data_IF_462985072928
#
_entry.id   IF_462985072928
#
_cell.length_a   1.000
_cell.length_b   1.000
_cell.length_c   1.000
_cell.angle_alpha   90.00
_cell.angle_beta   90.00
_cell.angle_gamma   90.00
#
_symmetry.space_group_name_H-M   'P 1'
#
loop_
_entity.id
_entity.type
_entity.pdbx_description
1 polymer ?
#
# COMPACT_ATOMS: atom_id res chain seq x y z
N UNK A 1 -10.23 0.07 9.79
CA UNK A 1 -10.67 -0.96 10.75
C UNK A 1 -12.65 -1.04 10.62
N UNK A 2 -13.41 0.19 10.81
CA UNK A 2 -14.45 0.37 10.81
C UNK A 2 -15.33 -0.15 9.08
N UNK A 3 -14.23 0.58 8.10
CA UNK A 3 -15.08 -0.11 6.55
C UNK A 3 -14.86 -1.13 6.35
N UNK A 4 -13.65 -2.10 6.41
CA UNK A 4 -13.11 -3.27 6.81
C UNK A 4 -14.42 -4.22 7.48
N UNK A 5 -14.78 -3.80 8.94
CA UNK A 5 -15.71 -4.61 9.29
C UNK A 5 -17.13 -4.01 9.80
N UNK A 6 -17.26 -3.09 8.37
CA UNK A 6 -19.08 -2.54 8.72
C UNK A 6 -19.82 -3.68 8.21
N UNK A 7 -21.20 -3.60 9.36
CA UNK A 7 -21.72 -4.61 9.24
C UNK A 7 -23.23 -4.71 7.93
N UNK A 8 -22.67 -5.18 7.01
CA UNK A 8 -23.35 -4.88 5.54
C UNK A 8 -24.77 -6.17 5.97
N UNK A 9 -24.19 -7.11 6.59
CA UNK A 9 -25.40 -8.37 6.64
C UNK A 9 -25.20 -8.84 7.87
N UNK A 10 -25.32 -8.34 8.94
CA UNK A 10 -25.25 -8.97 10.15
C UNK A 10 -24.00 -7.88 11.28
N UNK A 11 -24.60 -8.17 12.42
CA UNK A 11 -23.89 -7.46 13.30
C UNK A 11 -22.38 -7.48 13.36
N UNK A 12 -21.81 -6.97 13.84
CA UNK A 12 -19.96 -6.84 13.81
C UNK A 12 -19.58 -6.50 15.60
N UNK A 13 -19.02 -7.03 16.07
CA UNK A 13 -18.59 -7.14 17.69
C UNK A 13 -17.07 -5.99 17.21
N UNK A 14 -16.77 -4.81 17.68
CA UNK A 14 -15.89 -3.93 18.17
C UNK A 14 -15.15 -4.61 19.55
N UNK A 15 -14.02 -4.77 19.18
CA UNK A 15 -12.94 -5.25 20.13
C UNK A 15 -11.23 -4.26 20.45
N UNK A 16 -10.84 -3.92 21.46
CA UNK A 16 -9.61 -2.89 21.12
C UNK A 16 -8.37 -3.92 20.76
N UNK A 17 -8.43 -5.28 20.89
CA UNK A 17 -7.16 -6.11 20.25
C UNK A 17 -7.68 -6.84 19.34
N UNK A 18 -8.98 -6.92 18.62
CA UNK A 18 -8.80 -6.54 16.94
C UNK A 18 -8.98 -5.75 16.06
N UNK A 19 -9.26 -4.33 16.91
CA UNK A 19 -8.63 -3.14 16.14
C UNK A 19 -6.81 -3.14 16.10
N UNK A 20 -6.30 -3.11 17.23
CA UNK A 20 -4.70 -2.89 16.93
C UNK A 20 -4.33 -4.17 15.87
N UNK A 21 -4.65 -5.56 16.56
CA UNK A 21 -4.12 -6.85 15.08
C UNK A 21 -4.63 -6.03 13.81
N UNK A 22 -5.80 -5.91 13.36
CA UNK A 22 -5.86 -5.66 11.88
C UNK A 22 -5.61 -3.93 11.39
N UNK A 23 -5.06 -3.82 12.00
CA UNK A 23 -4.29 -2.22 11.74
C UNK A 23 -3.03 -2.43 11.59
N UNK A 24 -2.36 -2.92 12.47
CA UNK A 24 -1.25 -3.29 13.05
C UNK A 24 -0.85 -4.28 11.43
N UNK A 25 -1.41 -5.40 11.41
CA UNK A 25 -1.44 -6.21 10.48
C UNK A 25 -1.24 -5.82 8.84
N UNK A 26 -2.21 -4.45 8.80
CA UNK A 26 -2.82 -4.45 7.35
C UNK A 26 -2.01 -2.91 7.00
N UNK A 27 -2.27 -2.22 8.02
CA UNK A 27 -1.76 -0.99 7.90
C UNK A 27 -0.04 -0.70 8.12
N UNK A 28 0.50 -0.98 9.00
CA UNK A 28 1.75 -0.92 9.34
C UNK A 28 2.57 -1.90 8.63
N UNK A 29 1.91 -3.06 8.73
CA UNK A 29 3.06 -4.57 8.54
C UNK A 29 3.12 -4.95 6.76
N UNK A 30 2.39 -4.57 6.27
CA UNK A 30 1.85 -5.12 4.66
C UNK A 30 1.90 -3.13 4.09
N UNK A 31 0.84 -2.64 3.86
CA UNK A 31 0.86 -1.31 3.01
C UNK A 31 2.42 -0.15 3.41
N UNK A 32 2.92 0.12 4.87
CA UNK A 32 3.71 0.94 5.27
C UNK A 32 4.79 0.30 5.00
N UNK A 33 5.30 -0.75 5.42
CA UNK A 33 6.32 -1.59 5.44
C UNK A 33 6.70 -2.21 3.81
N UNK A 34 5.91 -2.02 2.48
CA UNK A 34 6.04 -1.97 1.38
C UNK A 34 6.88 -0.28 1.04
N UNK A 35 5.49 0.95 1.35
CA UNK A 35 6.03 2.10 1.03
C UNK A 35 7.48 2.23 1.32
N UNK A 36 7.76 2.34 3.04
CA UNK A 36 9.35 2.73 3.41
C UNK A 36 10.19 1.62 3.04
N UNK A 37 9.82 0.38 2.60
CA UNK A 37 11.17 -0.12 1.99
C UNK A 37 11.79 0.22 1.39
N UNK A 38 10.94 0.18 -0.16
CA UNK A 38 11.26 1.13 -1.75
C UNK A 38 11.66 2.40 -1.97
N UNK A 39 11.20 3.20 -0.90
CA UNK A 39 11.52 4.46 -0.81
C UNK A 39 12.50 4.80 -0.21
N UNK A 40 13.18 4.53 1.14
CA UNK A 40 14.41 4.45 1.75
C UNK A 40 15.13 3.52 0.40
N UNK A 41 14.98 2.36 0.16
CA UNK A 41 16.23 1.49 -0.90
C UNK A 41 16.50 2.90 -2.00
N UNK A 42 15.70 3.61 -2.63
CA UNK A 42 15.72 4.35 -3.62
C UNK A 42 16.49 5.08 -2.82
N UNK A 43 16.34 5.96 -1.73
CA UNK A 43 17.15 6.89 -1.07
C UNK A 43 18.43 6.53 -1.22
N UNK A 44 18.41 5.21 -0.97
CA UNK A 44 19.91 4.91 -0.31
C UNK A 44 20.69 4.40 -1.85
N UNK A 45 20.27 3.79 -2.47
CA UNK A 45 20.88 3.28 -3.70
C UNK A 45 20.72 4.03 -5.66
N UNK A 46 19.66 4.74 -5.22
CA UNK A 46 19.41 5.56 -6.68
C UNK A 46 19.33 6.83 -6.07
N UNK A 47 19.97 7.75 -4.84
CA UNK A 47 19.34 8.80 -4.70
C UNK A 47 18.40 10.10 -4.63
N UNK A 48 17.58 9.04 -4.45
CA UNK A 48 16.26 9.34 -4.13
C UNK A 48 15.33 9.58 -5.19
N UNK A 49 15.83 9.21 -6.37
CA UNK A 49 15.14 9.82 -8.08
C UNK A 49 15.10 8.30 -8.55
N UNK A 50 13.81 8.42 -8.89
CA UNK A 50 13.24 7.10 -9.64
C UNK A 50 14.03 6.90 -11.03
N UNK A 51 14.56 5.81 -10.63
CA UNK A 51 15.36 5.15 -11.79
C UNK A 51 14.69 4.95 -12.97
N UNK A 52 16.27 5.37 -13.94
CA UNK A 52 16.15 4.63 -15.75
C UNK A 52 16.57 3.24 -15.81
N UNK A 53 16.49 2.96 -17.31
CA UNK A 53 17.10 1.69 -17.64
C UNK A 53 16.40 0.59 -17.06
N UNK A 54 16.81 -0.81 -17.58
CA UNK A 54 15.93 -1.88 -17.18
C UNK A 54 14.97 -2.25 -18.24
N UNK A 55 14.75 -3.27 -18.79
CA UNK A 55 13.26 -3.76 -19.73
C UNK A 55 12.65 -4.00 -18.16
N UNK A 56 11.28 -4.52 -18.67
CA UNK A 56 10.19 -5.13 -17.85
C UNK A 56 10.27 -6.53 -18.35
N UNK A 57 10.16 -7.84 -17.28
CA UNK A 57 10.71 -9.18 -17.78
C UNK A 57 8.68 -9.83 -17.64
N UNK A 58 8.94 -10.97 -17.92
CA UNK A 58 7.71 -11.82 -17.85
C UNK A 58 7.16 -12.02 -15.76
N UNK A 59 7.81 -11.62 -15.08
CA UNK A 59 7.54 -10.72 -13.82
C UNK A 59 6.97 -9.76 -13.79
N UNK A 60 7.48 -8.89 -14.37
CA UNK A 60 6.39 -7.69 -14.53
C UNK A 60 5.90 -7.53 -15.35
N UNK A 61 5.18 -8.61 -16.66
CA UNK A 61 4.17 -8.37 -17.27
C UNK A 61 2.73 -9.77 -16.28
N UNK A 62 3.15 -10.23 -15.59
CA UNK A 62 2.90 -11.22 -14.60
C UNK A 62 1.98 -10.35 -13.30
N UNK A 63 2.65 -9.56 -12.77
CA UNK A 63 2.35 -8.19 -12.36
C UNK A 63 1.13 -7.39 -12.81
N UNK A 64 1.61 -6.53 -13.32
CA UNK A 64 0.24 -5.66 -14.61
C UNK A 64 -0.58 -7.19 -14.66
N UNK A 65 -0.53 -8.03 -15.01
CA UNK A 65 -1.88 -8.00 -15.35
C UNK A 65 -2.77 -8.66 -13.94
N UNK A 66 -1.92 -9.44 -12.94
CA UNK A 66 -2.60 -8.90 -11.57
C UNK A 66 -3.23 -7.62 -10.95
N UNK A 67 -2.33 -6.86 -11.20
CA UNK A 67 -2.54 -5.60 -10.42
C UNK A 67 -3.85 -4.82 -11.45
N UNK A 68 -4.01 -4.87 -12.26
CA UNK A 68 -5.08 -5.05 -13.55
C UNK A 68 -6.42 -5.77 -12.90
N UNK A 69 -6.05 -6.71 -12.81
CA UNK A 69 -7.60 -7.64 -12.61
C UNK A 69 -8.28 -7.57 -11.11
N UNK A 70 -6.79 -7.01 -10.10
CA UNK A 70 -7.36 -7.15 -8.78
C UNK A 70 -7.88 -5.41 -8.48
N UNK A 71 -7.51 -4.36 -9.31
CA UNK A 71 -7.70 -2.85 -9.67
C UNK A 71 -9.66 -2.85 -9.84
N UNK A 72 -9.54 -3.67 -11.02
CA UNK A 72 -11.12 -3.70 -11.40
C UNK A 72 -11.50 -4.07 -10.25
N UNK A 73 -11.87 -5.42 -10.22
CA UNK A 73 -12.62 -6.16 -8.79
C UNK A 73 -12.21 -4.78 -7.67
N UNK A 74 -11.85 -4.22 -7.32
CA UNK A 74 -11.73 -3.46 -5.80
C UNK A 74 -13.05 -2.40 -6.54
N UNK A 75 -12.79 -1.70 -8.22
CA UNK A 75 -13.53 -0.80 -8.43
C UNK A 75 -14.52 -1.23 -8.48
N UNK A 76 -15.14 -2.47 -9.09
CA UNK A 76 -16.45 -2.89 -9.12
C UNK A 76 -16.96 -3.08 -7.75
N UNK A 77 -16.35 -3.76 -6.57
CA UNK A 77 -16.81 -3.10 -5.11
C UNK A 77 -17.20 -2.48 -4.83
N UNK A 78 -16.25 -1.07 -5.06
CA UNK A 78 -16.83 0.15 -4.66
C UNK A 78 -18.11 0.89 -5.50
N UNK A 79 -17.49 0.48 -6.57
CA UNK A 79 -19.44 1.04 -7.16
C UNK A 79 -20.76 -0.02 -6.96
N UNK A 80 -20.13 -0.97 -6.61
CA UNK A 80 -21.52 -1.40 -5.52
C UNK A 80 -21.69 -1.56 -4.76
N UNK A 81 -21.09 -0.81 -3.25
CA UNK A 81 -20.74 -0.20 -2.55
C UNK A 81 -20.18 -1.66 -1.27
N UNK A 82 -20.16 -2.25 -2.00
CA UNK A 82 -19.89 -3.53 -1.09
C UNK A 82 -18.43 -3.56 -0.34
N UNK A 83 -18.07 -2.48 0.81
CA UNK A 83 -16.96 -1.68 1.75
C UNK A 83 -16.36 -2.66 2.31
N UNK A 84 -16.87 -4.07 2.41
CA UNK A 84 -15.76 -5.27 3.07
C UNK A 84 -15.10 -6.03 2.34
N UNK A 85 -15.68 -6.30 1.08
CA UNK A 85 -14.81 -7.31 0.19
C UNK A 85 -14.21 -5.62 -0.60
N UNK A 86 -14.30 -4.78 -0.96
CA UNK A 86 -13.21 -3.37 -1.14
C UNK A 86 -12.21 -3.34 -0.43
N UNK A 87 -12.34 -3.47 0.71
CA UNK A 87 -11.23 -3.07 1.57
C UNK A 87 -10.28 -4.86 1.79
N UNK A 88 -10.92 -5.72 1.55
CA UNK A 88 -10.52 -7.01 0.53
C UNK A 88 -9.29 -7.16 -0.04
N UNK A 89 -10.09 -6.17 -0.97
CA UNK A 89 -9.53 -6.16 -2.44
C UNK A 89 -8.28 -5.12 -2.80
N UNK A 90 -8.10 -4.28 -2.00
CA UNK A 90 -7.38 -3.16 -1.85
C UNK A 90 -6.53 -3.57 -0.89
N UNK A 91 -6.20 -4.39 -0.03
CA UNK A 91 -5.36 -5.13 1.14
C UNK A 91 -4.76 -6.09 -0.15
N UNK A 92 -5.58 -6.78 -0.57
CA UNK A 92 -4.86 -7.69 -2.13
C UNK A 92 -3.74 -7.01 -2.75
N UNK A 93 -4.05 -5.82 -3.72
CA UNK A 93 -3.32 -4.94 -4.06
C UNK A 93 -2.28 -4.71 -3.07
N UNK A 94 -1.84 -4.69 -1.95
CA UNK A 94 -0.86 -4.13 -1.60
C UNK A 94 -0.10 -5.55 -0.71
N UNK A 95 -0.56 -6.60 -0.71
CA UNK A 95 0.14 -7.84 -0.92
C UNK A 95 0.68 -8.54 -2.36
N UNK A 96 0.43 -8.19 -3.45
CA UNK A 96 0.50 -8.30 -4.60
C UNK A 96 2.23 -7.86 -4.84
N UNK A 97 2.34 -6.16 -4.33
CA UNK A 97 3.34 -5.65 -4.46
C UNK A 97 4.55 -6.01 -3.59
N UNK A 98 4.22 -6.55 -2.50
CA UNK A 98 5.04 -7.15 -1.54
C UNK A 98 5.87 -8.37 -1.81
N UNK A 99 4.38 -9.15 -2.59
CA UNK A 99 5.06 -10.63 -3.38
C UNK A 99 6.44 -10.49 -4.06
N UNK A 100 5.77 -9.29 -4.92
CA UNK A 100 6.69 -8.73 -6.23
C UNK A 100 7.93 -8.78 -5.93
N UNK A 101 7.98 -7.30 -4.53
CA UNK A 101 9.53 -6.66 -4.37
C UNK A 101 10.45 -8.32 -3.37
N UNK A 102 9.72 -8.89 -3.00
CA UNK A 102 10.18 -10.48 -2.42
C UNK A 102 10.87 -11.52 -3.80
N UNK A 103 9.95 -11.46 -4.35
CA UNK A 103 10.76 -12.67 -5.42
C UNK A 103 11.35 -11.71 -6.51
N UNK A 104 10.90 -10.06 -6.80
CA UNK A 104 12.29 -9.92 -7.78
C UNK A 104 13.43 -8.76 -7.19
N UNK A 105 13.17 -8.96 -5.71
CA UNK A 105 14.50 -9.21 -4.60
C UNK A 105 15.68 -7.93 -5.53
N UNK A 106 15.02 -6.23 -5.64
CA UNK A 106 16.20 -5.58 -5.76
C UNK A 106 17.46 -5.08 -4.91
N UNK A 107 17.21 -5.61 -3.92
CA UNK A 107 18.40 -4.96 -3.01
C UNK A 107 19.67 -6.63 -2.90
N UNK A 108 19.27 -7.74 -3.58
CA UNK A 108 19.45 -8.73 -4.34
C UNK A 108 20.85 -8.41 -5.79
N UNK A 109 19.56 -7.90 -6.59
CA UNK A 109 19.64 -7.49 -7.95
C UNK A 109 20.65 -6.13 -7.65
N UNK A 110 20.42 -5.45 -7.01
CA UNK A 110 21.68 -4.09 -7.66
C UNK A 110 22.79 -4.52 -7.36
N UNK A 111 23.32 -5.95 -6.50
CA UNK A 111 25.10 -6.05 -6.23
C UNK A 111 25.17 -6.92 -8.03
N UNK A 112 24.61 -7.57 -8.52
CA UNK A 112 25.13 -8.31 -9.90
C UNK A 112 24.73 -7.58 -11.15
N UNK A 113 23.37 -7.45 -11.29
CA UNK A 113 22.50 -6.93 -12.12
C UNK A 113 21.50 -5.71 -11.56
N UNK A 114 22.53 -4.32 -11.96
CA UNK A 114 21.83 -2.75 -11.35
C UNK A 114 20.85 -2.56 -12.38
N UNK A 115 20.63 -3.05 -13.87
CA UNK A 115 19.59 -2.79 -14.61
C UNK A 115 18.29 -3.18 -14.14
N UNK A 116 18.54 -4.81 -13.71
CA UNK A 116 17.17 -5.76 -13.10
C UNK A 116 17.02 -4.45 -11.53
N UNK A 117 17.72 -4.11 -11.13
CA UNK A 117 17.39 -3.32 -9.65
C UNK A 117 16.42 -2.37 -9.77
N UNK A 118 17.41 -1.92 -11.22
CA UNK A 118 16.22 -0.22 -11.62
C UNK A 118 15.20 -0.62 -12.18
N UNK A 119 14.80 -1.47 -12.86
CA UNK A 119 13.56 -1.76 -13.77
C UNK A 119 12.18 -1.86 -12.22
N UNK A 120 12.76 -3.03 -11.24
CA UNK A 120 12.37 -3.38 -10.04
C UNK A 120 11.80 -1.77 -9.10
N UNK A 121 12.81 -1.39 -8.87
CA UNK A 121 12.87 -0.13 -8.02
C UNK A 121 11.40 0.72 -8.61
N UNK A 122 12.03 0.87 -9.94
CA UNK A 122 10.93 1.79 -10.90
C UNK A 122 9.56 1.37 -10.75
N UNK A 123 9.51 -0.03 -11.27
CA UNK A 123 8.38 -0.79 -10.46
C UNK A 123 7.52 -0.30 -9.23
N UNK A 124 8.37 -0.89 -7.86
CA UNK A 124 7.61 -0.54 -7.03
C UNK A 124 7.58 0.89 -6.30
N UNK A 125 8.14 1.62 -6.96
CA UNK A 125 7.52 3.12 -7.06
C UNK A 125 6.64 3.76 -7.52
N UNK A 126 6.16 3.04 -8.67
CA UNK A 126 4.80 2.95 -9.45
C UNK A 126 3.64 1.70 -8.62
N UNK A 127 4.18 1.09 -7.83
CA UNK A 127 3.13 0.76 -7.24
C UNK A 127 2.98 1.44 -6.02
N UNK A 128 3.87 2.17 -5.37
CA UNK A 128 3.54 3.50 -4.03
C UNK A 128 2.30 4.24 -4.80
N UNK A 129 2.66 5.04 -5.93
CA UNK A 129 2.08 5.97 -6.46
C UNK A 129 0.48 5.24 -6.92
N UNK A 130 0.41 3.99 -7.41
CA UNK A 130 -1.06 3.75 -7.19
C UNK A 130 -1.57 3.04 -5.94
N UNK A 131 -1.01 2.68 -4.91
CA UNK A 131 -1.38 2.45 -3.40
C UNK A 131 -2.12 3.93 -2.76
N UNK A 132 -1.37 4.84 -3.00
CA UNK A 132 -1.81 5.80 -2.45
C UNK A 132 -3.29 6.26 -2.94
N UNK A 133 -3.47 6.20 -4.91
CA UNK A 133 -4.64 6.67 -5.35
C UNK A 133 -5.89 5.86 -4.80
N UNK A 134 -5.62 4.45 -4.82
CA UNK A 134 -6.33 3.50 -4.13
C UNK A 134 -6.77 3.40 -3.32
N UNK A 135 -5.94 4.22 -2.26
CA UNK A 135 -6.37 4.07 -0.75
C UNK A 135 -6.65 5.40 -0.27
N UNK A 136 -7.41 6.23 -0.86
CA UNK A 136 -7.83 7.47 -0.53
C UNK A 136 -9.09 7.43 0.06
N UNK A 137 -9.85 6.33 -0.67
CA UNK A 137 -11.35 6.55 -0.19
C UNK A 137 -11.81 5.60 1.25
N UNK A 138 -10.24 5.23 1.44
CA UNK A 138 -10.26 4.57 2.85
C UNK A 138 -9.62 4.95 4.30
N UNK A 139 -8.02 5.74 3.54
CA UNK A 139 -7.38 6.23 4.20
C UNK A 139 -6.68 7.73 3.68
N UNK A 140 -7.48 8.52 3.49
CA UNK A 140 -7.04 9.62 2.79
C UNK A 140 -5.74 10.28 3.56
N UNK A 141 -5.50 10.07 4.46
CA UNK A 141 -4.57 11.12 5.21
C UNK A 141 -3.19 10.38 5.03
N UNK A 142 -3.38 9.02 5.07
CA UNK A 142 -2.70 8.21 4.77
C UNK A 142 -2.36 8.09 3.28
N UNK A 143 -3.12 8.16 2.46
CA UNK A 143 -3.09 8.27 1.26
C UNK A 143 -1.96 9.58 0.28
N UNK A 144 -2.45 10.37 0.94
CA UNK A 144 -2.02 12.01 1.18
C UNK A 144 -0.40 11.59 1.19
N UNK A 145 0.03 11.30 2.63
CA UNK A 145 1.93 11.40 3.07
C UNK A 145 2.35 10.43 1.63
N UNK A 146 1.80 8.89 1.47
CA UNK A 146 2.26 8.18 0.53
C UNK A 146 2.22 8.76 -0.91
N UNK A 147 1.51 9.95 -1.24
CA UNK A 147 1.66 10.82 -2.55
C UNK A 147 2.61 11.57 -2.49
N UNK A 148 2.51 12.18 -1.44
CA UNK A 148 4.01 13.37 -1.07
C UNK A 148 5.30 12.63 -1.28
N UNK A 149 5.03 11.78 -0.97
CA UNK A 149 6.73 10.74 -0.90
C UNK A 149 6.78 10.46 -2.10
N UNK A 150 6.10 10.06 -3.32
CA UNK A 150 6.23 9.70 -4.57
C UNK A 150 6.29 11.12 -5.26
N UNK A 151 5.91 12.56 -5.03
CA UNK A 151 5.98 13.54 -5.50
C UNK A 151 4.83 13.92 -6.41
N UNK A 152 3.60 13.02 -6.16
CA UNK A 152 2.57 13.13 -6.89
C UNK A 152 1.60 14.05 -6.02
N UNK A 153 0.32 14.77 -7.00
CA UNK A 153 -0.36 15.44 -6.48
C UNK A 153 -1.85 14.83 -5.67
N UNK A 154 -2.64 15.55 -4.65
CA UNK A 154 -3.35 15.01 -4.14
C UNK A 154 -4.47 15.64 -3.73
N UNK A 155 -5.65 15.68 -4.09
CA UNK A 155 -6.47 13.92 -4.05
C UNK A 155 -5.87 13.97 -5.73
N UNK A 156 -5.74 12.50 -6.07
CA UNK A 156 -5.42 11.88 -7.26
C UNK A 156 -6.46 11.38 -8.23
N UNK A 157 -6.62 11.05 -9.28
CA UNK A 157 -7.06 10.59 -10.38
C UNK A 157 -7.68 8.94 -10.11
N UNK A 158 -8.20 8.47 -10.12
CA UNK A 158 -8.69 7.13 -10.15
C UNK A 158 -7.92 6.33 -11.24
N UNK A 159 -7.06 5.11 -11.02
CA UNK A 159 -6.32 4.66 -11.83
C UNK A 159 -7.25 4.16 -12.80
N UNK A 160 -6.89 4.04 -14.19
CA UNK A 160 -7.89 3.90 -15.92
C UNK A 160 -6.74 3.17 -16.52
N UNK A 161 -5.51 3.35 -15.98
CA UNK A 161 -4.33 2.52 -17.18
C UNK A 161 -4.38 0.76 -17.40
N UNK A 162 -4.30 0.53 -18.17
CA UNK A 162 -4.60 -1.45 -18.78
C UNK A 162 -2.87 -1.70 -18.96
N UNK A 163 -2.52 -3.15 -18.48
CA UNK A 163 -1.76 -3.49 -18.79
C UNK A 163 -0.12 -2.80 -18.17
N UNK A 164 0.92 -2.95 -18.99
CA UNK A 164 1.87 -1.87 -18.31
C UNK A 164 1.51 -0.32 -18.18
N UNK A 165 0.77 0.58 -18.40
CA UNK A 165 0.59 1.46 -18.09
C UNK A 165 -0.30 2.07 -16.98
N UNK A 166 -0.41 0.90 -15.95
CA UNK A 166 -0.91 0.70 -15.02
C UNK A 166 -0.39 0.95 -13.72
N UNK A 167 1.18 0.92 -14.41
CA UNK A 167 2.50 0.90 -13.36
C UNK A 167 3.45 2.10 -14.06
N UNK A 168 2.99 2.55 -14.87
CA UNK A 168 3.85 4.19 -15.85
C UNK A 168 3.13 5.27 -15.28
N UNK A 169 3.28 5.56 -14.03
CA UNK A 169 2.81 6.73 -13.02
C UNK A 169 4.20 7.83 -12.90
N UNK A 170 4.95 7.14 -12.99
CA UNK A 170 6.45 8.01 -12.06
C UNK A 170 7.20 8.10 -13.40
N UNK A 171 8.22 9.31 -13.81
CA UNK A 171 8.76 9.37 -14.85
C UNK A 171 10.22 8.95 -14.27
N UNK A 172 10.93 8.59 -14.70
CA UNK A 172 12.56 8.59 -14.78
C UNK A 172 12.55 9.98 -14.34
N UNK A 173 13.94 10.17 -13.38
CA UNK A 173 14.04 10.96 -12.67
C UNK A 173 13.57 11.93 -11.64
N UNK A 174 12.42 11.28 -11.37
CA UNK A 174 11.16 12.30 -10.78
C UNK A 174 12.10 12.02 -8.71
N UNK A 175 12.23 12.76 -8.18
CA UNK A 175 12.77 12.31 -6.65
C UNK A 175 11.08 12.00 -6.02
N UNK A 176 11.66 11.11 -4.90
CA UNK A 176 11.18 10.21 -3.57
C UNK A 176 11.44 10.76 -2.55
N UNK A 177 10.86 10.74 -1.94
CA UNK A 177 11.20 11.00 -0.40
C UNK A 177 10.50 9.96 0.75
N UNK A 178 10.87 9.11 1.65
CA UNK A 178 10.43 8.64 2.70
C UNK A 178 10.16 9.21 3.45
N UNK A 179 8.50 8.76 3.91
CA UNK A 179 8.35 9.63 4.68
C UNK A 179 8.37 8.80 6.39
N UNK A 180 8.20 10.15 7.12
CA UNK A 180 9.41 9.58 8.65
C UNK A 180 8.57 8.24 9.50
N UNK A 181 7.64 8.38 9.99
CA UNK A 181 6.31 7.34 9.62
C UNK A 181 5.06 7.60 9.09
N UNK A 182 4.60 6.36 8.70
CA UNK A 182 3.51 6.53 7.55
C UNK A 182 2.54 5.98 8.68
N UNK A 183 2.44 4.40 9.33
CA UNK A 183 1.60 4.58 10.19
C UNK A 183 2.59 3.88 11.69
N UNK A 184 1.98 4.24 12.02
CA UNK A 184 2.22 4.16 13.88
C UNK A 184 1.35 2.86 14.45
N UNK A 185 2.27 1.90 14.77
CA UNK A 185 1.58 0.58 15.51
C UNK A 185 0.40 0.80 16.76
N UNK A 186 -0.03 0.32 17.06
CA UNK A 186 -1.29 0.55 18.31
C UNK A 186 -0.38 -0.64 18.92
N UNK A 187 0.54 0.21 19.90
CA UNK A 187 1.12 -0.67 21.29
C UNK A 187 -0.21 -1.38 22.05
N UNK A 188 0.57 -2.06 22.84
CA UNK A 188 -0.31 -2.97 24.13
C UNK A 188 -0.81 -2.29 24.78
N UNK A 189 -0.20 -1.00 25.21
CA UNK A 189 -0.26 -0.16 26.60
C UNK A 189 -1.05 0.85 26.32
N UNK A 190 -1.70 1.18 24.72
CA UNK A 190 -2.47 1.63 24.03
C UNK A 190 -4.07 0.85 24.17
N UNK A 191 -4.08 -0.48 24.03
CA UNK A 191 -5.35 -1.12 24.10
C UNK A 191 -5.58 -0.87 25.80
N UNK A 192 -4.88 -1.19 27.07
CA UNK A 192 -4.61 -1.30 27.97
C UNK A 192 -5.39 0.04 28.08
N UNK A 193 -5.03 0.77 28.44
CA UNK A 193 -5.68 2.10 28.23
C UNK A 193 -7.03 2.23 27.29
N UNK A 194 -7.56 2.30 26.30
CA UNK A 194 -8.25 2.53 25.97
C UNK A 194 -9.48 1.04 26.19
N UNK A 195 -9.51 0.14 26.65
CA UNK A 195 -10.20 -0.43 27.24
C UNK A 195 -10.83 -0.16 28.38
N UNK A 196 -9.89 0.56 29.70
CA UNK A 196 -9.97 0.91 30.86
C UNK A 196 -11.01 2.47 30.30
N UNK A 197 -10.36 2.77 29.78
CA UNK A 197 -11.41 4.61 29.40
C UNK A 197 -12.79 3.78 28.89
N UNK A 198 -13.31 3.01 27.74
CA UNK A 198 -14.14 3.05 27.22
C UNK A 198 -14.99 1.58 26.68
N UNK A 199 -14.10 0.88 28.12
CA UNK A 199 -14.90 -0.86 28.14
C UNK A 199 -16.09 -0.42 29.46
N UNK A 200 -16.56 0.89 29.97
CA UNK A 200 -17.49 1.00 30.98
C UNK A 200 -17.51 0.28 32.56
N UNK A 201 -17.79 0.60 33.50
CA UNK A 201 -17.85 0.38 34.40
C UNK A 201 -18.83 -0.97 34.68
N UNK A 202 -18.15 -2.52 34.79
CA UNK A 202 -18.85 -3.74 35.16
C UNK A 202 -20.17 -2.97 35.59
N UNK A 203 -21.21 -3.26 35.10
CA UNK A 203 -22.40 -3.05 36.24
C UNK A 203 -22.85 -4.11 37.13
N UNK A 204 -22.40 -4.15 37.90
CA UNK A 204 -22.50 -4.35 39.38
C UNK A 204 -24.01 -4.45 39.72
#
# INVERSE_FOLDING_TARGET
WVTANTPETSDATFTWEQFQAQVNADLADVLGNFVNRILKFTETRFEGLVPAGGEPTELEAKLYADVGAKLAELTDHLESREFRKSTTALRQLWVLGNQYLTEAAPWTAIKTDPARAAIVVRTGLNLVALFAKVSEPFIPFGAEKIAMGVGEEFPGVWPTGQGAAILDILPAGRQVVAPEVLFKKVENEQVVEWVARFGGSEAQ
#
